data_IF_909031940088
#
_entry.id   IF_909031940088
#
_cell.length_a   1.000
_cell.length_b   1.000
_cell.length_c   1.000
_cell.angle_alpha   90.00
_cell.angle_beta   90.00
_cell.angle_gamma   90.00
#
_symmetry.space_group_name_H-M   'P 1'
#
loop_
_entity.id
_entity.type
_entity.pdbx_description
1 polymer ?
#
# COMPACT_ATOMS: atom_id res chain seq x y z
N UNK A 1 -9.06 -4.93 -7.76
CA UNK A 1 -9.98 -4.93 -7.67
C UNK A 1 -10.45 -3.54 -6.83
N UNK A 2 -10.23 -2.26 -6.93
CA UNK A 2 -10.14 -1.33 -5.78
C UNK A 2 -11.81 -0.52 -5.97
N UNK A 3 -12.13 0.25 -4.72
CA UNK A 3 -13.23 0.90 -4.98
C UNK A 3 -13.08 2.44 -4.40
N UNK A 4 -13.64 3.63 -5.10
CA UNK A 4 -13.55 4.59 -4.89
C UNK A 4 -13.52 5.15 -3.26
N UNK A 5 -13.20 6.11 -2.42
CA UNK A 5 -13.88 6.05 -1.13
C UNK A 5 -14.13 7.95 -1.10
N UNK A 6 -15.18 7.64 -0.39
CA UNK A 6 -15.69 9.21 0.12
C UNK A 6 -15.18 9.24 1.67
N UNK A 7 -14.63 10.23 2.22
CA UNK A 7 -14.83 10.25 3.71
C UNK A 7 -15.71 10.77 4.36
N UNK A 8 -16.00 10.09 5.86
CA UNK A 8 -16.77 10.23 6.64
C UNK A 8 -15.93 10.89 7.76
N UNK A 9 -16.32 11.31 8.90
CA UNK A 9 -15.87 11.76 10.32
C UNK A 9 -17.24 10.83 10.76
N UNK A 10 -16.40 10.74 11.88
CA UNK A 10 -17.48 10.20 13.63
C UNK A 10 -17.14 11.50 14.25
N UNK A 11 -18.12 11.40 14.98
CA UNK A 11 -18.51 12.70 16.19
C UNK A 11 -18.25 11.93 17.36
N UNK A 12 -18.65 12.84 18.07
CA UNK A 12 -18.01 12.59 19.98
C UNK A 12 -19.32 11.44 20.09
N UNK A 13 -20.47 11.70 19.85
CA UNK A 13 -21.51 10.63 20.00
C UNK A 13 -21.57 9.23 19.83
N UNK A 14 -20.17 8.90 18.45
CA UNK A 14 -20.37 7.76 17.33
C UNK A 14 -21.36 8.01 16.30
N UNK A 15 -22.04 9.20 16.05
CA UNK A 15 -22.82 9.47 14.30
C UNK A 15 -21.94 9.24 13.29
N UNK A 16 -22.10 9.11 12.38
CA UNK A 16 -21.17 8.65 11.30
C UNK A 16 -21.74 10.00 10.08
N UNK A 17 -21.34 10.70 9.42
CA UNK A 17 -21.72 11.81 8.64
C UNK A 17 -20.46 11.87 7.49
N UNK A 18 -20.99 12.10 6.04
CA UNK A 18 -20.56 12.12 4.92
C UNK A 18 -19.63 13.58 4.99
N UNK A 19 -18.50 13.51 4.65
CA UNK A 19 -18.19 15.11 4.13
C UNK A 19 -17.90 15.91 2.82
N UNK A 20 -18.27 14.88 1.75
CA UNK A 20 -17.94 15.32 0.92
C UNK A 20 -18.93 14.48 0.03
N UNK A 21 -19.98 15.10 -0.96
CA UNK A 21 -20.45 14.39 -2.05
C UNK A 21 -19.52 13.85 -3.98
N UNK A 22 -18.05 14.15 -3.49
CA UNK A 22 -17.31 13.71 -4.07
C UNK A 22 -16.17 12.74 -3.79
N UNK A 23 -15.96 11.54 -4.17
CA UNK A 23 -15.34 10.87 -3.41
C UNK A 23 -13.95 11.11 -3.47
N UNK A 24 -12.98 11.11 -2.23
CA UNK A 24 -11.95 11.72 -1.88
C UNK A 24 -10.75 10.85 -2.21
N UNK A 25 -10.80 9.61 -2.83
CA UNK A 25 -9.59 8.44 -3.12
C UNK A 25 -9.94 8.21 -4.70
N UNK A 26 -9.45 8.60 -5.62
CA UNK A 26 -9.25 7.42 -6.77
C UNK A 26 -8.21 6.21 -6.87
N UNK A 27 -7.74 5.79 -5.43
CA UNK A 27 -6.21 5.26 -5.33
C UNK A 27 -4.99 5.92 -5.71
N UNK A 28 -4.02 5.00 -5.61
CA UNK A 28 -2.86 5.64 -5.79
C UNK A 28 -1.85 5.62 -7.31
N UNK A 29 -1.35 6.67 -7.15
CA UNK A 29 -0.91 7.56 -8.64
C UNK A 29 0.32 7.49 -8.98
N UNK A 30 1.30 7.33 -8.09
CA UNK A 30 3.02 7.36 -8.22
C UNK A 30 3.50 6.52 -7.39
N UNK A 31 4.34 5.23 -7.67
CA UNK A 31 5.28 4.99 -6.33
C UNK A 31 6.33 6.61 -6.38
N UNK A 32 6.24 7.09 -5.22
CA UNK A 32 7.11 7.83 -5.41
C UNK A 32 8.55 7.20 -4.84
N UNK A 33 9.95 7.16 -5.51
CA UNK A 33 11.10 7.12 -4.83
C UNK A 33 11.14 8.71 -4.36
N UNK A 34 11.03 9.20 -3.05
CA UNK A 34 11.51 10.10 -2.57
C UNK A 34 13.08 10.00 -2.13
N UNK A 35 13.61 11.08 -2.07
CA UNK A 35 14.58 11.55 -1.70
C UNK A 35 15.11 11.09 -0.85
N UNK A 36 14.15 9.86 -0.03
CA UNK A 36 14.76 9.16 1.05
C UNK A 36 15.08 7.93 0.85
N UNK A 37 15.26 7.68 -0.52
CA UNK A 37 15.47 6.37 -1.29
C UNK A 37 13.67 5.20 -0.57
N UNK A 38 12.47 6.11 -0.05
CA UNK A 38 11.77 4.62 0.47
C UNK A 38 10.80 5.09 -0.56
N UNK A 39 9.90 3.69 -0.24
CA UNK A 39 8.94 3.28 -1.65
C UNK A 39 7.71 3.95 -0.66
N UNK A 40 7.17 5.21 -1.31
CA UNK A 40 6.36 5.85 -0.36
C UNK A 40 5.31 5.90 -1.80
N UNK A 41 3.98 6.23 -1.49
CA UNK A 41 2.59 6.25 -2.38
C UNK A 41 2.00 7.62 -2.42
N UNK A 42 2.04 8.32 -3.75
CA UNK A 42 1.04 9.53 -3.94
C UNK A 42 -0.05 9.55 -3.51
N UNK A 43 -0.64 9.75 -2.61
CA UNK A 43 -2.39 9.87 -3.05
C UNK A 43 -2.56 10.87 -3.95
N UNK A 44 -3.18 10.49 -5.01
CA UNK A 44 -4.11 11.27 -6.17
C UNK A 44 -5.43 11.11 -6.36
N UNK A 45 -6.26 12.31 -6.30
CA UNK A 45 -7.66 12.48 -6.54
C UNK A 45 -7.97 12.76 -7.91
N UNK A 46 -6.95 13.13 -9.31
CA UNK A 46 -6.87 13.43 -10.67
C UNK A 46 -7.55 11.99 -10.93
N UNK A 47 -8.40 12.28 -11.42
CA UNK A 47 -9.40 11.33 -12.49
C UNK A 47 -8.35 11.35 -13.76
N UNK A 48 -8.09 9.87 -14.81
CA UNK A 48 -7.26 10.34 -15.22
C UNK A 48 -8.54 10.17 -16.70
N UNK A 49 -9.30 9.40 -16.80
CA UNK A 49 -10.64 9.08 -17.78
C UNK A 49 -11.55 9.12 -16.98
N UNK A 50 -12.16 10.35 -17.27
CA UNK A 50 -13.49 10.70 -16.67
C UNK A 50 -14.73 10.19 -17.47
N UNK A 51 -15.33 10.04 -17.26
CA UNK A 51 -16.42 8.80 -18.00
C UNK A 51 -16.22 7.68 -18.29
N UNK A 52 -15.07 7.28 -17.76
CA UNK A 52 -14.82 5.31 -17.77
C UNK A 52 -15.43 5.04 -16.53
N UNK A 53 -15.77 3.36 -16.60
CA UNK A 53 -16.44 3.00 -15.60
C UNK A 53 -15.23 2.22 -14.50
N UNK A 54 -14.46 2.11 -15.47
CA UNK A 54 -13.12 1.56 -14.58
C UNK A 54 -11.72 1.79 -15.12
N UNK A 55 -10.61 1.84 -13.92
CA UNK A 55 -9.22 2.80 -14.75
C UNK A 55 -7.95 1.98 -13.80
N UNK A 56 -6.91 1.47 -14.75
CA UNK A 56 -5.65 0.80 -14.08
C UNK A 56 -5.26 2.04 -13.08
N UNK A 57 -5.05 1.69 -12.05
CA UNK A 57 -4.67 2.59 -10.81
C UNK A 57 -2.99 1.42 -10.76
N UNK A 58 -1.49 2.48 -10.55
CA UNK A 58 -0.77 1.64 -10.01
C UNK A 58 -0.79 0.87 -8.45
N UNK A 59 -1.42 1.71 -7.96
CA UNK A 59 -1.93 0.70 -6.31
C UNK A 59 -2.80 0.97 -5.72
N UNK A 60 -3.59 -0.01 -5.23
CA UNK A 60 -4.92 -0.23 -4.80
C UNK A 60 -5.07 0.63 -3.34
N UNK A 61 -5.91 1.19 -2.73
CA UNK A 61 -6.28 1.75 -1.71
C UNK A 61 -6.57 1.10 -0.66
N UNK A 62 -5.81 0.84 0.58
CA UNK A 62 -5.98 0.39 1.57
C UNK A 62 -7.30 0.03 2.19
N UNK A 63 -8.10 1.04 1.93
CA UNK A 63 -9.57 1.26 2.76
C UNK A 63 -10.43 0.41 2.11
N UNK A 64 -10.22 -0.34 0.55
CA UNK A 64 -11.17 -1.35 0.15
C UNK A 64 -10.53 -1.75 -1.13
N UNK A 65 -9.90 -2.86 -1.22
CA UNK A 65 -9.76 -3.63 -2.47
C UNK A 65 -9.99 -4.90 -2.22
N UNK A 66 -10.51 -5.55 -3.42
CA UNK A 66 -10.75 -7.22 -3.50
C UNK A 66 -10.37 -7.67 -4.42
N UNK A 67 -9.96 -9.23 -4.53
CA UNK A 67 -9.58 -10.04 -4.88
C UNK A 67 -10.45 -11.92 -4.79
N UNK A 68 -9.97 -12.32 -6.01
CA UNK A 68 -10.60 -13.77 -5.83
C UNK A 68 -9.68 -14.52 -4.62
N UNK A 69 -10.23 -15.39 -3.78
CA UNK A 69 -10.00 -16.43 -2.90
C UNK A 69 -8.60 -16.93 -3.41
N UNK A 70 -8.47 -17.49 -4.66
CA UNK A 70 -7.93 -18.03 -5.43
C UNK A 70 -6.54 -16.92 -6.27
N UNK A 71 -7.06 -16.31 -6.38
CA UNK A 71 -5.40 -15.31 -6.68
C UNK A 71 -4.85 -14.87 -5.25
N UNK A 72 -5.87 -13.83 -4.37
CA UNK A 72 -5.16 -14.15 -3.40
C UNK A 72 -4.11 -15.16 -2.72
N UNK A 73 -4.50 -16.01 -2.65
CA UNK A 73 -3.68 -17.54 -2.22
C UNK A 73 -2.54 -17.46 -3.18
N UNK A 74 -2.61 -17.55 -4.32
CA UNK A 74 -1.90 -17.43 -5.09
C UNK A 74 -0.21 -16.89 -5.37
N UNK A 75 -0.78 -15.32 -5.14
CA UNK A 75 -0.03 -14.08 -4.52
C UNK A 75 0.59 -13.93 -2.95
N UNK A 76 0.09 -15.11 -2.10
CA UNK A 76 0.28 -15.10 -0.82
C UNK A 76 -0.05 -13.98 -0.32
N UNK A 77 -0.66 -13.70 -0.58
CA UNK A 77 -1.24 -12.09 0.18
C UNK A 77 -0.38 -11.54 0.90
N UNK A 78 -0.82 -10.83 2.39
CA UNK A 78 0.44 -10.23 2.46
C UNK A 78 1.45 -10.93 3.49
N UNK A 79 1.58 -11.84 3.15
CA UNK A 79 2.64 -12.93 3.75
C UNK A 79 4.12 -12.12 3.85
N UNK A 80 4.45 -12.48 5.03
CA UNK A 80 5.98 -12.00 5.40
C UNK A 80 5.53 -10.26 5.88
N UNK A 81 4.82 -9.25 5.94
CA UNK A 81 4.71 -8.18 6.46
C UNK A 81 4.40 -8.00 7.87
N UNK A 82 5.02 -7.50 8.70
CA UNK A 82 4.38 -7.10 10.18
C UNK A 82 4.01 -6.47 10.35
N UNK A 83 2.82 -6.31 11.26
CA UNK A 83 2.45 -5.14 12.25
C UNK A 83 1.87 -4.11 10.83
N UNK A 84 1.40 -2.85 11.24
CA UNK A 84 0.66 -2.18 9.89
C UNK A 84 1.06 -1.63 9.29
N UNK A 85 0.84 -1.13 8.07
CA UNK A 85 1.37 -0.44 6.98
C UNK A 85 2.29 -0.93 5.09
N UNK A 86 2.43 -0.31 4.48
CA UNK A 86 2.40 -0.84 3.60
C UNK A 86 2.04 -2.43 2.55
N UNK A 87 1.07 -2.55 2.88
CA UNK A 87 0.24 -3.54 2.40
C UNK A 87 -0.36 -3.03 0.84
N UNK A 88 -0.96 -1.74 1.14
CA UNK A 88 -1.48 -1.48 -0.06
C UNK A 88 0.00 -1.91 -1.93
N UNK A 89 1.15 -1.57 -1.22
CA UNK A 89 2.22 -0.95 -1.80
C UNK A 89 2.94 -2.92 -2.50
N UNK A 90 2.45 -3.69 -1.37
CA UNK A 90 2.88 -4.95 -1.06
C UNK A 90 2.23 -6.10 -1.90
N UNK A 91 0.95 -5.54 -1.75
CA UNK A 91 -0.61 -6.32 -2.75
C UNK A 91 -0.04 -5.89 -4.20
N UNK A 92 -0.15 -4.61 -4.32
CA UNK A 92 -0.44 -4.10 -5.99
C UNK A 92 0.86 -4.29 -6.69
N UNK A 93 2.15 -4.28 -6.21
CA UNK A 93 3.10 -4.76 -6.87
C UNK A 93 3.58 -6.15 -7.25
N UNK A 94 3.17 -6.88 -6.34
CA UNK A 94 3.11 -8.45 -6.57
C UNK A 94 2.16 -8.84 -7.84
N UNK A 95 0.95 -8.57 -7.63
CA UNK A 95 0.15 -7.99 -9.18
C UNK A 95 0.49 -7.84 -10.18
N UNK A 96 0.84 -6.62 -10.11
CA UNK A 96 1.53 -6.30 -11.31
C UNK A 96 2.91 -6.82 -11.69
N UNK A 97 3.48 -7.74 -10.86
CA UNK A 97 4.73 -8.95 -11.29
C UNK A 97 4.79 -10.00 -11.84
N UNK A 98 3.47 -10.36 -11.73
CA UNK A 98 2.52 -11.43 -12.14
C UNK A 98 2.17 -11.12 -13.68
N UNK A 99 1.63 -10.17 -13.98
CA UNK A 99 1.11 -9.49 -15.60
C UNK A 99 -0.38 -9.01 -15.37
N UNK A 100 -0.62 -8.95 -13.84
CA UNK A 100 -1.79 -8.69 -13.02
C UNK A 100 -2.40 -7.00 -13.26
N UNK A 101 -3.56 -6.65 -12.98
CA UNK A 101 -3.95 -5.16 -12.99
C UNK A 101 -4.59 -4.92 -11.88
N UNK A 102 -4.29 -3.70 -11.36
CA UNK A 102 -4.63 -3.31 -9.91
C UNK A 102 -5.40 -1.96 -10.87
N UNK A 103 -7.18 -2.34 -10.81
CA UNK A 103 -8.21 -2.01 -11.27
C UNK A 103 -8.88 -0.75 -10.28
N UNK A 104 -9.57 0.31 -10.21
CA UNK A 104 -10.10 0.95 -9.80
C UNK A 104 -11.72 1.07 -10.43
N UNK A 105 -12.47 0.94 -9.71
CA UNK A 105 -13.81 0.73 -10.14
C UNK A 105 -14.67 1.67 -9.79
N UNK A 106 -15.27 2.83 -10.81
CA UNK A 106 -15.75 4.24 -10.51
C UNK A 106 -17.23 4.33 -9.88
N UNK A 107 -17.69 3.36 -10.14
CA UNK A 107 -19.20 2.80 -9.42
C UNK A 107 -19.32 2.34 -8.72
N UNK A 108 -18.42 1.85 -7.49
CA UNK A 108 -18.34 1.26 -6.64
C UNK A 108 -17.49 2.15 -5.52
N UNK A 109 -18.49 2.91 -4.41
CA UNK A 109 -17.93 4.07 -3.61
C UNK A 109 -18.20 3.34 -2.44
N UNK A 110 -17.16 3.44 -1.72
CA UNK A 110 -17.26 2.98 0.14
C UNK A 110 -16.85 4.21 0.94
N UNK A 111 -17.49 4.08 1.98
CA UNK A 111 -17.27 4.91 2.97
C UNK A 111 -15.92 4.62 3.93
N UNK A 112 -14.85 5.64 4.23
CA UNK A 112 -13.85 5.49 5.46
C UNK A 112 -13.56 6.72 6.28
N UNK A 113 -13.64 5.97 7.31
CA UNK A 113 -13.38 7.41 8.40
C UNK A 113 -11.96 7.41 8.61
N UNK A 114 -11.88 8.79 7.94
CA UNK A 114 -10.57 9.50 8.20
C UNK A 114 -10.16 9.37 8.95
N UNK A 115 -9.13 9.06 10.15
CA UNK A 115 -8.62 9.62 11.07
C UNK A 115 -7.52 10.67 11.63
N UNK A 116 -7.37 11.40 11.93
CA UNK A 116 -6.55 12.34 12.46
C UNK A 116 -4.94 11.37 13.19
N UNK A 117 -5.04 10.78 14.07
CA UNK A 117 -4.80 10.13 15.09
C UNK A 117 -4.83 8.35 14.87
N UNK A 118 -4.55 7.44 14.52
CA UNK A 118 -4.49 6.21 14.81
C UNK A 118 -4.96 5.20 16.10
N UNK A 119 -5.71 4.32 16.08
CA UNK A 119 -6.38 4.13 17.15
C UNK A 119 -5.35 3.41 18.09
N UNK A 120 -4.27 2.86 17.66
CA UNK A 120 -3.36 2.07 17.63
C UNK A 120 -1.85 2.58 17.70
N UNK A 121 -0.62 1.83 18.23
CA UNK A 121 0.69 2.23 18.35
C UNK A 121 1.24 2.23 17.06
N UNK A 122 1.96 3.31 16.38
CA UNK A 122 2.82 3.12 14.72
C UNK A 122 3.80 2.37 15.21
N UNK A 123 4.47 1.66 14.84
CA UNK A 123 5.47 1.28 15.08
C UNK A 123 6.80 1.38 13.85
N UNK A 124 7.33 2.82 14.22
CA UNK A 124 8.29 3.01 13.05
C UNK A 124 9.76 2.16 12.22
N UNK A 125 9.79 0.96 13.30
CA UNK A 125 11.01 0.07 13.24
C UNK A 125 10.01 -1.01 12.27
N UNK A 126 8.72 -1.16 12.46
CA UNK A 126 7.83 -1.69 11.77
C UNK A 126 8.05 -1.30 9.97
N UNK A 127 7.45 -0.70 9.85
CA UNK A 127 6.97 -0.23 8.73
C UNK A 127 8.58 -0.15 7.97
N UNK A 128 9.31 0.57 8.95
CA UNK A 128 11.18 0.30 7.83
C UNK A 128 10.96 -0.98 7.20
N UNK A 129 10.91 -2.12 8.39
CA UNK A 129 10.90 -3.67 8.07
C UNK A 129 10.10 -3.66 6.96
N UNK A 130 9.04 -3.61 7.06
CA UNK A 130 7.52 -3.85 5.64
C UNK A 130 8.41 -3.58 4.67
N UNK A 131 8.99 -2.20 4.07
CA UNK A 131 9.39 -1.58 3.19
C UNK A 131 10.73 -1.80 2.69
N UNK A 132 11.43 -2.33 3.87
CA UNK A 132 12.82 -3.22 3.23
C UNK A 132 12.21 -4.56 2.65
N UNK A 133 11.02 -5.09 3.52
CA UNK A 133 10.71 -6.68 2.57
C UNK A 133 10.45 -6.76 1.29
N UNK A 134 9.42 -5.58 1.02
CA UNK A 134 8.61 -5.39 -0.07
C UNK A 134 10.12 -4.80 -1.33
N UNK A 135 10.86 -3.91 -0.55
CA UNK A 135 11.97 -3.89 -1.75
C UNK A 135 12.86 -5.26 -1.96
N UNK A 136 13.17 -5.76 -0.66
CA UNK A 136 14.29 -7.03 -1.15
C UNK A 136 13.23 -7.97 -1.98
N UNK A 137 12.34 -8.51 -1.72
CA UNK A 137 11.16 -9.06 -3.02
C UNK A 137 10.83 -8.62 -4.51
N UNK A 138 10.34 -7.23 -4.36
CA UNK A 138 9.98 -6.84 -5.61
C UNK A 138 10.67 -5.91 -6.44
N UNK A 139 11.97 -5.64 -6.19
CA UNK A 139 12.04 -3.85 -6.80
C UNK A 139 13.73 -4.85 -7.05
N UNK A 140 13.97 -4.00 -8.51
CA UNK A 140 15.43 -4.37 -9.19
C UNK A 140 16.30 -4.09 -8.31
N UNK A 141 17.58 -4.70 -8.36
CA UNK A 141 18.88 -4.52 -7.37
C UNK A 141 19.05 -3.36 -7.42
N UNK A 142 18.78 -2.20 -8.59
CA UNK A 142 19.43 -1.09 -8.41
C UNK A 142 18.71 -0.13 -7.34
N UNK A 143 17.51 -0.43 -7.31
CA UNK A 143 16.59 0.42 -6.53
C UNK A 143 16.56 -0.29 -4.68
N UNK A 144 16.86 -1.62 -4.91
CA UNK A 144 17.08 -2.26 -3.66
C UNK A 144 18.09 -1.72 -2.89
N UNK A 145 19.17 -1.53 -3.24
CA UNK A 145 20.07 -1.12 -3.04
C UNK A 145 19.94 0.40 -2.25
N UNK A 146 19.37 1.41 -3.10
CA UNK A 146 19.01 2.40 -2.66
C UNK A 146 17.73 2.64 -1.46
N UNK A 147 16.73 1.28 -1.02
CA UNK A 147 16.05 1.32 -0.58
C UNK A 147 17.35 1.24 1.08
N UNK A 148 17.57 0.04 1.14
CA UNK A 148 18.41 -0.36 1.93
C UNK A 148 19.96 0.48 2.64
N UNK A 149 20.28 1.24 1.53
CA UNK A 149 21.30 2.66 1.87
C UNK A 149 20.33 4.23 2.68
N UNK A 150 19.27 4.14 2.13
CA UNK A 150 18.07 5.17 2.54
C UNK A 150 17.68 4.42 4.16
N UNK A 151 17.37 3.73 4.64
CA UNK A 151 16.81 2.63 5.50
C UNK A 151 18.26 3.06 6.65
N UNK A 152 19.51 2.45 6.03
CA UNK A 152 20.22 2.62 7.18
C UNK A 152 20.82 3.94 7.79
N UNK A 153 21.20 5.15 6.70
CA UNK A 153 21.23 6.44 7.06
C UNK A 153 20.20 6.85 8.15
N UNK A 154 18.84 6.88 8.17
CA UNK A 154 17.70 7.33 8.61
C UNK A 154 17.50 6.12 10.26
N UNK A 155 17.68 5.04 9.99
CA UNK A 155 17.84 4.47 11.51
C UNK A 155 18.69 3.24 11.42
N UNK A 156 20.05 3.38 11.81
CA UNK A 156 20.72 2.35 11.78
C UNK A 156 20.28 1.00 12.58
N UNK A 157 19.91 1.19 13.61
CA UNK A 157 19.58 0.32 14.53
C UNK A 157 17.90 -0.50 13.97
N UNK A 158 17.69 0.06 13.20
CA UNK A 158 15.92 -0.25 12.95
C UNK A 158 16.58 -1.06 11.75
N UNK A 159 17.20 -0.83 10.59
CA UNK A 159 18.13 -1.30 9.59
C UNK A 159 18.24 -2.55 9.55
N UNK A 160 17.71 -3.93 9.86
CA UNK A 160 18.28 -5.07 10.22
C UNK A 160 18.39 -6.12 8.79
N UNK A 161 19.03 -5.59 7.74
CA UNK A 161 18.65 -6.23 6.59
C UNK A 161 18.73 -7.73 7.14
N UNK A 162 19.66 -8.33 7.80
CA UNK A 162 19.87 -10.05 7.92
C UNK A 162 18.55 -10.56 8.38
N UNK A 163 17.31 -9.65 8.94
CA UNK A 163 16.21 -9.86 9.36
C UNK A 163 15.26 -10.05 7.88
N UNK A 164 14.95 -9.40 6.65
CA UNK A 164 14.35 -9.15 5.92
C UNK A 164 14.92 -10.20 4.85
N UNK A 165 16.50 -10.48 4.92
CA UNK A 165 17.03 -11.51 4.24
C UNK A 165 16.56 -12.89 4.22
N UNK A 166 16.44 -13.25 5.51
CA UNK A 166 16.01 -14.61 5.59
C UNK A 166 14.28 -14.52 5.56
N UNK A 167 13.52 -13.68 5.97
CA UNK A 167 12.23 -13.65 5.78
C UNK A 167 11.75 -13.79 4.09
N UNK A 168 12.70 -12.81 3.31
CA UNK A 168 13.09 -13.40 1.91
C UNK A 168 13.07 -14.64 1.43
N UNK A 169 14.55 -15.70 2.01
CA UNK A 169 14.76 -17.06 1.71
C UNK A 169 13.59 -17.74 1.77
N UNK A 170 12.41 -17.83 3.09
CA UNK A 170 11.42 -18.38 3.57
C UNK A 170 10.29 -18.13 2.29
N UNK A 171 9.98 -16.44 1.80
CA UNK A 171 8.68 -16.87 1.20
C UNK A 171 9.49 -16.96 -0.43
N UNK A 172 10.74 -16.63 -1.04
CA UNK A 172 10.70 -16.78 -2.36
C UNK A 172 11.26 -18.21 -2.61
N UNK A 173 11.19 -19.29 -1.46
CA UNK A 173 11.68 -20.98 -1.62
C UNK A 173 10.37 -21.71 -1.75
N UNK A 174 9.46 -21.22 -1.85
CA UNK A 174 7.66 -21.80 -2.01
C UNK A 174 7.38 -21.26 -3.42
#
# INVERSE_FOLDING_TARGET
LCAQTRSLTKDAQGEISETSDVPTSFGAYQPLVKTEYWPDIDWNNVERCPGCPEEDIPFVLGAGYAATKRYWTYLRGLEGLVHYGSDEAYISLKVWREGGRCVLLKDVVIGHVYRMEAPYRMHSEKQVFNSLLISSLLYPQSLRILSFTGAFLKSPETARPSECWKRRTNISAN
#
